data_IF_985564649161
#
_entry.id   IF_985564649161
#
_cell.length_a   1.000
_cell.length_b   1.000
_cell.length_c   1.000
_cell.angle_alpha   90.00
_cell.angle_beta   90.00
_cell.angle_gamma   90.00
#
_symmetry.space_group_name_H-M   'P 1'
#
loop_
_entity.id
_entity.type
_entity.pdbx_description
1 polymer ?
#
# COMPACT_ATOMS: atom_id res chain seq x y z
N UNK A 1 52.35 -39.82 -31.62
CA UNK A 1 52.39 -39.42 -30.22
C UNK A 1 52.07 -37.41 -30.86
N UNK A 2 50.59 -37.22 -30.97
CA UNK A 2 50.48 -35.83 -31.42
C UNK A 2 48.42 -35.67 -30.58
N UNK A 3 48.18 -36.64 -30.33
CA UNK A 3 46.44 -36.15 -29.89
C UNK A 3 46.50 -36.40 -28.79
N UNK A 4 46.79 -35.18 -28.04
CA UNK A 4 46.35 -35.30 -26.43
C UNK A 4 46.17 -33.83 -25.85
N UNK A 5 46.07 -32.70 -26.57
CA UNK A 5 46.76 -31.04 -26.01
C UNK A 5 45.49 -30.06 -26.55
N UNK A 6 44.67 -30.17 -27.25
CA UNK A 6 43.99 -29.31 -28.16
C UNK A 6 42.86 -29.29 -27.15
N UNK A 7 42.13 -29.76 -26.34
CA UNK A 7 40.69 -29.76 -25.76
C UNK A 7 40.66 -28.63 -24.65
N UNK A 8 41.56 -27.92 -23.90
CA UNK A 8 41.17 -27.26 -23.09
C UNK A 8 41.00 -25.70 -23.15
N UNK A 9 41.26 -25.25 -24.71
CA UNK A 9 41.41 -23.87 -24.88
C UNK A 9 39.82 -23.78 -25.42
N UNK A 10 38.95 -24.40 -25.95
CA UNK A 10 37.33 -23.92 -26.28
C UNK A 10 36.47 -23.93 -24.97
N UNK A 11 36.74 -23.64 -23.72
CA UNK A 11 35.47 -23.94 -23.10
C UNK A 11 35.05 -22.67 -22.11
N UNK A 12 36.40 -22.06 -22.21
CA UNK A 12 36.07 -20.39 -21.49
C UNK A 12 35.63 -19.45 -22.12
N UNK A 13 34.98 -19.84 -23.44
CA UNK A 13 34.76 -18.52 -24.46
C UNK A 13 32.87 -17.94 -24.76
N UNK A 14 31.99 -19.44 -23.68
CA UNK A 14 31.06 -19.01 -24.17
C UNK A 14 30.09 -18.89 -22.79
N UNK A 15 30.63 -18.27 -21.66
CA UNK A 15 28.97 -18.14 -20.92
C UNK A 15 29.34 -16.57 -19.97
N UNK A 16 29.35 -15.70 -20.79
CA UNK A 16 29.10 -14.18 -20.29
C UNK A 16 28.88 -13.16 -21.39
N UNK A 17 27.42 -13.95 -21.70
CA UNK A 17 26.67 -12.85 -22.81
C UNK A 17 25.65 -12.63 -21.52
N UNK A 18 25.76 -11.71 -20.33
CA UNK A 18 24.84 -11.38 -19.47
C UNK A 18 24.15 -10.38 -19.92
N UNK A 19 22.46 -10.80 -20.31
CA UNK A 19 21.64 -9.99 -20.88
C UNK A 19 21.59 -8.17 -19.60
N UNK A 20 22.06 -7.41 -20.47
CA UNK A 20 22.11 -5.79 -20.17
C UNK A 20 20.50 -5.75 -19.19
N UNK A 21 20.15 -6.32 -18.02
CA UNK A 21 18.66 -5.42 -17.58
C UNK A 21 19.22 -4.28 -17.65
N UNK A 22 18.39 -3.54 -19.16
CA UNK A 22 18.06 -1.91 -18.81
C UNK A 22 17.51 -1.93 -17.75
N UNK A 23 17.76 -1.25 -16.66
CA UNK A 23 17.27 -0.40 -15.49
C UNK A 23 16.28 0.26 -16.23
N UNK A 24 15.36 0.32 -16.31
CA UNK A 24 14.21 1.56 -17.01
C UNK A 24 14.13 2.76 -15.58
N UNK A 25 14.82 3.28 -15.53
CA UNK A 25 14.95 4.61 -14.22
C UNK A 25 13.60 5.12 -14.47
N UNK A 26 11.71 4.52 -14.40
CA UNK A 26 11.13 5.32 -14.66
C UNK A 26 11.21 6.99 -13.37
N UNK A 27 10.65 7.92 -13.76
CA UNK A 27 10.66 9.39 -13.16
C UNK A 27 10.23 8.76 -11.58
N UNK A 28 10.66 9.45 -10.52
CA UNK A 28 10.42 9.29 -9.06
C UNK A 28 9.91 10.71 -9.00
N UNK A 29 8.31 10.50 -9.37
CA UNK A 29 7.62 12.08 -8.72
C UNK A 29 7.29 12.33 -7.78
N UNK A 30 8.56 12.46 -6.60
CA UNK A 30 8.56 12.84 -5.14
C UNK A 30 6.85 13.79 -5.01
N UNK A 31 6.10 13.37 -4.56
CA UNK A 31 4.48 13.94 -4.60
C UNK A 31 5.04 14.31 -3.34
N UNK A 32 4.23 15.80 -3.56
CA UNK A 32 4.46 16.59 -1.72
C UNK A 32 4.25 15.61 -0.73
N UNK A 33 4.69 15.56 -0.23
CA UNK A 33 3.86 14.55 1.60
C UNK A 33 2.84 15.50 2.10
N UNK A 34 1.50 15.24 1.47
CA UNK A 34 0.60 16.03 1.94
C UNK A 34 0.31 15.55 3.73
N UNK A 35 0.47 16.75 4.25
CA UNK A 35 -0.05 16.49 6.07
C UNK A 35 -1.21 16.12 6.39
N UNK A 36 -2.07 15.68 5.84
CA UNK A 36 -3.11 15.15 6.33
C UNK A 36 -3.84 14.33 7.91
N UNK A 37 -2.91 13.41 7.66
CA UNK A 37 -2.88 12.83 9.22
C UNK A 37 -3.01 13.35 10.66
N UNK A 38 -4.45 13.82 10.58
CA UNK A 38 -4.71 14.16 12.01
C UNK A 38 -4.51 13.00 13.10
N UNK A 39 -3.46 13.32 14.09
CA UNK A 39 -3.58 11.96 15.00
C UNK A 39 -5.02 12.96 16.15
N UNK A 40 -5.57 11.76 16.16
CA UNK A 40 -7.14 12.00 16.96
C UNK A 40 -6.62 11.25 18.07
N UNK A 41 -7.57 11.72 19.78
CA UNK A 41 -7.10 11.33 20.54
C UNK A 41 -6.88 9.84 20.94
N UNK A 42 -7.13 8.73 20.25
CA UNK A 42 -6.64 7.63 19.83
C UNK A 42 -5.02 7.03 19.91
N UNK A 43 -4.49 8.24 19.24
CA UNK A 43 -3.40 8.04 18.70
C UNK A 43 -3.19 7.49 17.57
N UNK A 44 -3.98 7.49 16.52
CA UNK A 44 -4.32 6.40 15.34
C UNK A 44 -3.99 8.02 14.48
N UNK A 45 -3.17 7.55 13.30
CA UNK A 45 -3.26 8.58 12.36
C UNK A 45 -5.14 8.55 11.41
N UNK A 46 -5.62 9.66 11.14
CA UNK A 46 -6.71 9.49 10.40
C UNK A 46 -7.03 10.64 9.79
N UNK A 47 -7.84 10.41 8.49
CA UNK A 47 -8.32 11.45 7.63
C UNK A 47 -9.30 11.38 7.69
N UNK A 48 -10.08 13.35 7.03
CA UNK A 48 -11.11 14.07 7.62
C UNK A 48 -12.39 12.72 6.50
N UNK A 49 -11.93 12.36 5.11
CA UNK A 49 -12.71 11.63 4.70
C UNK A 49 -13.30 10.12 5.03
N UNK A 50 -12.37 9.69 5.92
CA UNK A 50 -12.84 7.86 6.62
C UNK A 50 -14.29 8.43 7.50
N UNK A 51 -15.00 7.18 7.28
CA UNK A 51 -16.14 7.07 7.45
C UNK A 51 -16.66 6.30 8.21
N UNK A 52 -17.16 7.41 9.60
CA UNK A 52 -17.25 7.01 10.80
C UNK A 52 -18.28 5.25 10.93
N UNK A 53 -17.88 4.61 11.90
CA UNK A 53 -18.19 3.05 11.62
C UNK A 53 -19.86 3.30 12.52
N UNK A 54 -21.05 3.11 12.41
CA UNK A 54 -22.32 2.97 13.09
C UNK A 54 -22.07 1.62 13.89
N UNK A 55 -22.75 1.33 14.95
CA UNK A 55 -22.99 0.48 16.03
C UNK A 55 -23.56 -0.99 15.50
N UNK A 56 -23.42 -0.93 14.36
CA UNK A 56 -23.71 -2.19 13.21
C UNK A 56 -23.45 -2.21 11.54
N UNK A 57 -22.35 -3.39 11.74
CA UNK A 57 -21.54 -3.03 10.31
C UNK A 57 -22.33 -3.74 9.09
N UNK A 58 -23.50 -4.24 9.41
CA UNK A 58 -24.31 -4.81 8.44
C UNK A 58 -25.38 -3.17 7.87
N UNK A 59 -25.12 -2.57 8.55
CA UNK A 59 -25.92 -1.01 7.98
C UNK A 59 -25.11 -0.51 7.57
N UNK A 60 -23.56 -0.46 7.92
CA UNK A 60 -22.54 0.20 7.28
C UNK A 60 -22.28 -0.24 5.64
N UNK A 61 -22.17 -1.64 5.53
CA UNK A 61 -21.97 -2.44 4.27
C UNK A 61 -23.26 -1.84 3.47
N UNK A 62 -24.51 -1.70 3.87
CA UNK A 62 -26.01 -1.21 2.96
C UNK A 62 -25.33 -0.44 2.46
N UNK A 63 -25.13 0.78 3.52
CA UNK A 63 -24.79 2.09 3.22
C UNK A 63 -23.59 2.33 1.81
N UNK A 64 -22.88 1.67 2.36
CA UNK A 64 -21.93 1.35 0.69
C UNK A 64 -22.35 0.97 -0.21
N UNK A 65 -22.99 -0.42 -0.02
CA UNK A 65 -23.77 -1.05 -1.55
C UNK A 65 -24.32 0.12 -2.62
N UNK A 66 -25.36 0.87 -1.63
CA UNK A 66 -26.53 1.92 -1.86
C UNK A 66 -26.04 3.25 -2.53
N UNK A 67 -24.15 3.42 -1.91
CA UNK A 67 -23.95 4.50 -2.83
C UNK A 67 -23.06 3.70 -4.14
N UNK A 68 -22.90 2.79 -3.91
CA UNK A 68 -22.42 1.67 -5.21
C UNK A 68 -20.94 1.59 -5.30
N UNK A 69 -20.12 1.65 -3.58
CA UNK A 69 -18.76 1.78 -3.28
C UNK A 69 -19.09 0.23 -2.50
N UNK A 70 -17.49 -0.40 -2.78
CA UNK A 70 -17.03 -1.28 -1.74
C UNK A 70 -17.18 -0.68 -0.45
N UNK A 71 -17.10 -1.80 1.51
CA UNK A 71 -17.05 -1.51 1.66
C UNK A 71 -15.51 -2.13 2.69
N UNK A 72 -15.28 -1.25 3.19
CA UNK A 72 -13.31 -1.82 3.62
C UNK A 72 -13.35 -0.92 5.23
N UNK A 73 -12.92 -2.61 5.94
CA UNK A 73 -11.80 -1.68 7.03
C UNK A 73 -10.69 -1.75 7.35
N UNK A 74 -10.25 -0.61 7.85
CA UNK A 74 -8.13 -0.64 8.25
C UNK A 74 -8.49 -0.52 9.64
N UNK A 75 -7.66 -1.65 9.85
CA UNK A 75 -6.94 -2.22 11.00
C UNK A 75 -5.82 -1.41 11.52
N UNK A 76 -5.84 -0.27 12.49
CA UNK A 76 -4.21 0.32 13.15
C UNK A 76 -3.98 0.27 14.00
N UNK A 77 -3.30 0.53 14.95
CA UNK A 77 -2.87 0.43 16.69
C UNK A 77 -2.14 1.99 16.55
N UNK A 78 -2.35 2.37 18.11
CA UNK A 78 -1.39 3.48 18.21
C UNK A 78 0.16 3.21 18.17
N UNK A 79 1.19 4.27 17.92
CA UNK A 79 2.14 4.08 17.44
C UNK A 79 2.84 3.51 16.46
N UNK A 80 1.59 2.60 15.43
CA UNK A 80 1.96 1.88 14.23
C UNK A 80 2.97 2.64 12.99
N UNK A 81 4.14 2.33 13.26
CA UNK A 81 4.98 3.05 12.26
C UNK A 81 4.20 3.25 10.69
N UNK A 82 4.01 1.63 10.06
CA UNK A 82 3.61 1.76 9.18
C UNK A 82 1.85 1.99 8.53
N UNK A 83 0.99 2.16 9.46
CA UNK A 83 0.04 2.79 9.97
C UNK A 83 0.29 4.53 9.13
N UNK A 84 1.15 4.77 9.81
CA UNK A 84 1.55 6.49 9.78
C UNK A 84 2.15 6.96 8.39
N UNK A 85 2.92 5.73 7.92
CA UNK A 85 3.41 5.95 6.46
C UNK A 85 2.48 5.84 5.50
N UNK A 86 1.37 4.41 5.39
CA UNK A 86 0.49 4.53 5.02
C UNK A 86 -0.45 5.75 4.95
N UNK A 87 -0.64 6.38 5.43
CA UNK A 87 -1.49 8.10 5.52
C UNK A 87 -0.51 8.89 5.19
N UNK A 88 0.85 8.99 5.50
CA UNK A 88 1.66 10.07 4.42
C UNK A 88 1.80 10.08 3.62
N UNK A 89 2.25 8.73 2.82
CA UNK A 89 2.81 8.92 1.54
C UNK A 89 1.75 7.88 0.51
N UNK A 90 1.10 6.71 0.88
CA UNK A 90 0.26 6.51 0.20
C UNK A 90 -0.99 7.22 -0.15
N UNK A 91 -1.89 7.54 0.73
CA UNK A 91 -3.11 8.61 0.75
C UNK A 91 -2.66 9.74 0.83
N UNK A 92 -1.47 10.72 0.59
CA UNK A 92 -0.80 11.43 0.14
C UNK A 92 -0.37 11.99 -0.86
N UNK A 93 -1.17 10.76 -1.63
CA UNK A 93 -0.97 11.07 -3.52
C UNK A 93 -2.56 10.96 -3.35
N UNK A 94 -2.76 12.29 -4.04
CA UNK A 94 -4.19 12.19 -4.60
C UNK A 94 -4.96 11.31 -5.54
N UNK A 95 -4.14 10.92 -6.32
CA UNK A 95 -4.65 10.26 -7.29
C UNK A 95 -5.53 8.63 -6.84
N UNK A 96 -4.26 8.20 -5.56
CA UNK A 96 -4.73 7.25 -4.82
C UNK A 96 -5.74 7.26 -3.90
N UNK A 97 -5.63 8.55 -3.12
CA UNK A 97 -7.30 9.26 -1.97
C UNK A 97 -8.28 9.32 -3.22
N UNK A 98 -8.30 9.88 -4.20
CA UNK A 98 -9.67 10.20 -4.87
C UNK A 98 -9.91 8.42 -5.62
N UNK A 99 -9.36 7.30 -6.05
CA UNK A 99 -9.46 6.22 -5.83
C UNK A 99 -10.49 5.46 -5.03
N UNK A 100 -9.55 5.70 -3.47
CA UNK A 100 -10.12 5.23 -2.56
C UNK A 100 -11.58 5.55 -2.28
N UNK A 101 -11.68 7.15 -2.20
CA UNK A 101 -12.51 7.77 -1.66
C UNK A 101 -13.74 7.43 -2.87
N UNK A 102 -13.68 7.32 -4.32
CA UNK A 102 -14.90 6.59 -5.40
C UNK A 102 -15.19 5.46 -5.28
N UNK A 103 -14.35 4.54 -4.60
CA UNK A 103 -14.71 3.34 -4.94
C UNK A 103 -14.96 2.71 -3.29
N UNK A 104 -14.68 3.00 -2.44
CA UNK A 104 -15.24 2.78 -0.87
C UNK A 104 -15.08 3.71 0.06
N UNK A 105 -15.92 3.27 1.26
CA UNK A 105 -16.06 3.63 2.41
C UNK A 105 -15.93 2.89 3.22
N UNK A 106 -14.51 3.76 4.00
CA UNK A 106 -13.36 3.23 4.23
C UNK A 106 -13.76 3.84 5.91
N UNK A 107 -13.79 2.91 6.96
CA UNK A 107 -14.02 2.46 8.35
C UNK A 107 -12.67 2.66 8.91
N UNK A 108 -12.11 2.85 10.13
CA UNK A 108 -11.09 2.88 10.52
C UNK A 108 -11.54 1.77 11.99
N UNK A 109 -10.61 1.25 12.27
CA UNK A 109 -10.62 0.01 13.02
C UNK A 109 -9.58 0.32 13.92
N UNK A 110 -9.51 0.69 15.33
CA UNK A 110 -8.51 0.35 16.51
C UNK A 110 -8.44 -1.58 16.80
N UNK A 111 -7.11 -1.99 16.54
CA UNK A 111 -6.77 -3.20 16.66
C UNK A 111 -6.54 -4.08 18.32
N UNK A 112 -6.25 -3.26 19.22
CA UNK A 112 -6.77 -2.97 20.95
C UNK A 112 -8.38 -3.17 21.21
N UNK A 113 -9.09 -2.67 20.38
CA UNK A 113 -10.71 -2.26 20.36
C UNK A 113 -10.71 -0.93 22.04
N UNK A 114 -11.70 -1.02 21.63
CA UNK A 114 -12.23 0.02 22.55
C UNK A 114 -14.16 0.49 22.27
N UNK A 115 -14.51 -0.17 21.76
CA UNK A 115 -15.93 -0.06 20.96
C UNK A 115 -16.30 -1.59 20.40
N UNK A 116 -17.62 -2.46 20.63
CA UNK A 116 -18.04 -3.11 20.43
C UNK A 116 -19.11 -3.03 19.37
N UNK A 117 -18.88 -3.24 17.81
CA UNK A 117 -19.66 -3.33 16.91
C UNK A 117 -20.08 -4.69 16.60
N UNK A 118 -21.25 -5.10 15.68
CA UNK A 118 -22.06 -6.30 15.73
C UNK A 118 -22.12 -6.32 14.25
#
# INVERSE_FOLDING_TARGET
>A
MIFKQAVIAWVFSVCFVAPAFAQSAAPQTTSPLVDHAILGESGLPSLDWFTEASSDLRDDIKGATAKGKLFALVWEQAGCYYCKQMHEVNFGIDEITDFVRSHFELVQMDMHGGRVLT
#
